data_IF_447592129914
#
_entry.id   IF_447592129914
#
_cell.length_a   1.000
_cell.length_b   1.000
_cell.length_c   1.000
_cell.angle_alpha   90.00
_cell.angle_beta   90.00
_cell.angle_gamma   90.00
#
_symmetry.space_group_name_H-M   'P 1'
#
loop_
_entity.id
_entity.type
_entity.pdbx_description
1 polymer ?
#
# COMPACT_ATOMS: atom_id res chain seq x y z
N UNK A 1 1.54 -0.92 4.81
CA UNK A 1 2.09 0.40 4.03
C UNK A 1 3.43 0.89 4.47
N UNK A 2 4.39 0.98 3.57
CA UNK A 2 5.82 1.22 3.85
C UNK A 2 6.05 2.24 2.81
N UNK A 3 6.58 3.36 3.65
CA UNK A 3 7.05 4.55 2.34
C UNK A 3 8.74 4.91 3.19
N UNK A 4 9.59 5.01 1.58
CA UNK A 4 10.76 5.25 1.78
C UNK A 4 11.06 6.76 1.59
N UNK A 5 11.41 7.51 1.69
CA UNK A 5 11.81 8.90 1.60
C UNK A 5 13.52 9.44 1.84
N UNK A 6 13.97 9.50 0.43
CA UNK A 6 15.28 9.88 1.09
C UNK A 6 15.16 11.52 1.05
N UNK A 7 15.79 11.73 1.95
CA UNK A 7 16.59 13.40 2.46
C UNK A 7 17.54 13.41 1.82
N UNK A 8 18.77 12.61 1.95
CA UNK A 8 20.06 12.75 1.53
C UNK A 8 20.21 13.67 -0.12
N UNK A 9 21.21 13.68 -0.22
CA UNK A 9 21.79 14.73 -1.43
C UNK A 9 21.24 13.82 -3.01
N UNK A 10 21.01 14.99 -3.84
CA UNK A 10 20.49 14.70 -4.63
C UNK A 10 21.34 13.19 -6.01
N UNK A 11 22.57 13.12 -5.70
CA UNK A 11 23.34 12.28 -6.39
C UNK A 11 23.22 10.58 -5.91
N UNK A 12 23.46 11.11 -4.55
CA UNK A 12 23.76 9.58 -3.70
C UNK A 12 21.71 8.95 -3.57
N UNK A 13 21.20 10.09 -3.57
CA UNK A 13 19.79 8.98 -3.35
C UNK A 13 19.42 8.28 -4.60
N UNK A 14 19.61 8.16 -5.44
CA UNK A 14 19.12 7.38 -6.75
C UNK A 14 19.58 6.05 -6.23
N UNK A 15 21.17 5.95 -6.43
CA UNK A 15 21.76 4.51 -5.78
C UNK A 15 21.16 4.01 -4.78
N UNK A 16 21.25 4.86 -3.25
CA UNK A 16 20.52 4.46 -2.47
C UNK A 16 18.97 3.53 -2.22
N UNK A 17 18.58 4.52 -3.51
CA UNK A 17 17.22 3.89 -3.97
C UNK A 17 16.83 2.30 -4.87
N UNK A 18 17.43 2.25 -5.56
CA UNK A 18 17.96 0.90 -5.72
C UNK A 18 18.32 -0.02 -5.24
N UNK A 19 19.82 0.06 -4.05
CA UNK A 19 19.56 -0.80 -2.89
C UNK A 19 18.82 -1.48 -2.33
N UNK A 20 17.92 -0.08 -2.03
CA UNK A 20 16.43 -0.93 -1.36
C UNK A 20 15.60 -1.36 -2.41
N UNK A 21 15.09 -0.84 -3.28
CA UNK A 21 14.43 -2.06 -4.36
C UNK A 21 14.94 -3.30 -3.89
N UNK A 22 16.41 -3.56 -4.28
CA UNK A 22 17.50 -4.64 -3.93
C UNK A 22 16.96 -5.42 -2.87
N UNK A 23 16.52 -4.45 -1.45
CA UNK A 23 15.59 -5.60 -0.31
C UNK A 23 14.23 -5.88 -0.56
N UNK A 24 13.65 -5.17 -1.02
CA UNK A 24 12.29 -5.24 -1.20
C UNK A 24 12.38 -6.18 -2.41
N UNK A 25 13.10 -6.38 -3.46
CA UNK A 25 12.57 -7.67 -4.19
C UNK A 25 12.54 -9.40 -3.49
N UNK A 26 13.79 -9.58 -2.32
CA UNK A 26 13.73 -10.73 -1.62
C UNK A 26 11.90 -10.63 -0.94
N UNK A 27 11.58 -9.90 -1.00
CA UNK A 27 10.02 -10.04 -0.48
C UNK A 27 9.11 -9.88 -1.09
N UNK A 28 9.40 -9.94 -2.49
CA UNK A 28 8.34 -9.52 -4.04
C UNK A 28 7.31 -10.78 -3.53
N UNK A 29 7.59 -12.14 -3.26
CA UNK A 29 5.87 -12.59 -3.01
C UNK A 29 5.16 -12.78 -1.73
N UNK A 30 5.68 -11.59 -0.97
CA UNK A 30 4.84 -10.69 0.00
C UNK A 30 4.57 -9.32 -0.19
N UNK A 31 4.78 -8.68 -1.03
CA UNK A 31 4.26 -7.98 -1.65
C UNK A 31 2.51 -7.78 -2.21
N UNK A 32 1.89 -7.00 -1.92
CA UNK A 32 0.55 -6.98 -3.09
C UNK A 32 0.86 -5.86 -3.57
N UNK A 33 1.56 -4.98 -3.42
CA UNK A 33 1.31 -3.22 -4.23
C UNK A 33 3.26 -2.98 -3.88
N UNK A 34 3.71 -2.18 -5.11
CA UNK A 34 5.26 -1.61 -4.83
C UNK A 34 4.93 -0.89 -6.15
N UNK A 35 5.85 0.48 -5.76
CA UNK A 35 6.44 1.40 -6.80
C UNK A 35 6.79 2.67 -6.11
N UNK A 36 6.58 4.00 -7.29
CA UNK A 36 7.35 5.24 -7.34
C UNK A 36 5.79 5.89 -7.28
N UNK A 37 5.88 7.29 -6.65
CA UNK A 37 4.57 8.16 -7.07
C UNK A 37 5.50 8.77 -8.41
N UNK A 38 5.43 8.01 -9.51
CA UNK A 38 5.59 8.51 -11.20
C UNK A 38 4.40 9.08 -11.64
N UNK A 39 4.61 10.26 -12.54
CA UNK A 39 2.97 10.91 -13.29
C UNK A 39 2.44 9.88 -14.38
N UNK A 40 3.42 8.78 -14.64
CA UNK A 40 3.19 8.07 -15.93
C UNK A 40 2.64 6.44 -15.78
N UNK A 41 1.73 6.35 -14.92
CA UNK A 41 1.12 4.62 -14.92
C UNK A 41 0.20 4.41 -15.70
N UNK A 42 0.50 4.13 -16.60
CA UNK A 42 -0.47 2.65 -17.26
C UNK A 42 -1.52 2.17 -16.33
N UNK A 43 -2.69 2.70 -16.10
CA UNK A 43 -3.71 2.44 -15.11
C UNK A 43 -3.24 1.27 -14.27
N UNK A 44 -2.19 1.37 -13.44
CA UNK A 44 -2.39 1.12 -11.77
C UNK A 44 -1.86 -0.78 -12.25
N UNK A 45 -1.25 -1.12 -13.34
CA UNK A 45 -0.57 -2.25 -13.37
C UNK A 45 0.75 -2.41 -12.38
N UNK A 46 1.16 -3.20 -11.61
CA UNK A 46 2.40 -3.60 -10.84
C UNK A 46 3.33 -3.88 -12.12
N UNK A 47 4.08 -2.47 -11.59
CA UNK A 47 5.54 -2.25 -12.26
C UNK A 47 6.28 -3.97 -12.36
N UNK A 48 7.00 -4.59 -13.07
CA UNK A 48 7.93 -5.21 -13.19
C UNK A 48 8.94 -4.61 -12.00
N UNK A 49 9.32 -5.45 -10.95
CA UNK A 49 10.40 -5.29 -10.45
C UNK A 49 11.35 -5.37 -10.67
N UNK A 50 11.91 -5.93 -11.79
CA UNK A 50 13.77 -6.23 -12.67
C UNK A 50 13.67 -4.50 -13.82
N UNK A 51 12.25 -3.78 -13.73
CA UNK A 51 12.23 -2.72 -14.48
C UNK A 51 12.29 -1.67 -13.90
N UNK A 52 12.00 -1.75 -12.88
CA UNK A 52 11.54 -0.39 -11.30
C UNK A 52 13.34 -0.71 -11.28
N UNK A 53 14.57 -1.44 -11.09
CA UNK A 53 15.68 -1.49 -10.83
C UNK A 53 16.33 -0.58 -11.55
N UNK A 54 15.62 -0.47 -12.51
CA UNK A 54 16.85 0.32 -13.95
C UNK A 54 16.00 1.47 -14.19
N UNK A 55 15.07 2.01 -13.54
CA UNK A 55 14.55 3.36 -14.22
C UNK A 55 14.19 4.31 -12.96
N UNK A 56 14.54 3.77 -11.93
CA UNK A 56 14.27 4.33 -10.22
C UNK A 56 14.99 5.72 -10.56
N UNK A 57 14.30 6.89 -11.34
CA UNK A 57 14.79 8.31 -10.56
C UNK A 57 13.60 9.28 -9.41
N UNK A 58 13.28 8.50 -8.79
CA UNK A 58 12.21 9.09 -7.97
C UNK A 58 12.84 8.74 -5.96
N UNK A 59 12.47 9.80 -5.21
CA UNK A 59 13.32 10.00 -4.36
C UNK A 59 12.06 9.23 -3.30
N UNK A 60 11.11 8.12 -3.61
CA UNK A 60 9.99 7.91 -2.91
C UNK A 60 10.35 6.45 -3.50
N UNK A 61 9.85 5.58 -2.09
CA UNK A 61 9.24 3.37 -2.68
C UNK A 61 8.29 3.91 -1.76
N UNK A 62 7.26 3.13 -1.94
CA UNK A 62 5.98 2.25 -1.73
C UNK A 62 5.94 0.93 -1.94
N UNK A 63 5.86 0.33 -0.52
CA UNK A 63 5.44 -1.21 -0.79
C UNK A 63 4.47 -1.83 0.41
N UNK A 64 3.42 -2.26 -0.21
CA UNK A 64 2.48 -2.93 0.36
C UNK A 64 2.16 -4.42 0.54
N UNK A 65 2.42 -4.95 2.11
CA UNK A 65 2.83 -6.20 2.80
C UNK A 65 1.48 -7.13 2.86
N UNK A 66 2.08 -8.08 2.70
CA UNK A 66 0.38 -8.82 2.80
C UNK A 66 -0.04 -9.05 4.24
N UNK A 67 1.12 -9.31 5.37
CA UNK A 67 2.02 -9.46 6.78
C UNK A 67 2.10 -8.43 7.47
N UNK A 68 2.13 -8.21 8.74
CA UNK A 68 3.20 -7.58 9.68
C UNK A 68 4.37 -8.29 10.17
N UNK A 69 4.45 -9.29 9.39
CA UNK A 69 5.74 -10.33 9.87
C UNK A 69 6.75 -10.40 9.06
N UNK A 70 6.90 -10.21 7.35
CA UNK A 70 7.33 -9.77 6.81
C UNK A 70 7.75 -8.51 6.16
N UNK A 71 6.49 -7.82 6.46
CA UNK A 71 6.90 -6.05 6.76
C UNK A 71 7.93 -6.01 7.76
N UNK A 72 7.88 -6.24 9.37
CA UNK A 72 9.10 -6.46 10.15
C UNK A 72 10.47 -7.25 9.67
N UNK A 73 10.67 -8.46 8.93
CA UNK A 73 11.85 -8.83 8.65
C UNK A 73 12.24 -7.29 7.84
N UNK A 74 11.51 -6.89 7.37
CA UNK A 74 12.03 -6.04 6.03
C UNK A 74 12.92 -4.78 6.54
N UNK A 75 12.25 -4.29 7.29
CA UNK A 75 12.15 -3.07 8.45
C UNK A 75 13.97 -3.81 9.28
N UNK A 76 14.14 -4.87 9.77
CA UNK A 76 15.41 -5.21 10.32
C UNK A 76 16.47 -5.12 9.80
N UNK A 77 16.06 -5.57 8.32
CA UNK A 77 17.19 -5.50 7.45
C UNK A 77 17.74 -4.07 6.75
N UNK A 78 16.60 -3.18 6.79
CA UNK A 78 16.67 -1.78 5.93
C UNK A 78 17.31 -1.37 7.37
N UNK A 79 17.44 -1.49 8.71
CA UNK A 79 17.80 -0.94 9.42
C UNK A 79 19.54 -1.23 9.88
N UNK A 80 19.54 -3.02 9.30
CA UNK A 80 20.90 -3.23 9.60
C UNK A 80 21.72 -2.37 8.34
N UNK A 81 21.28 -2.18 7.50
CA UNK A 81 21.74 -1.74 6.15
C UNK A 81 22.20 -0.33 6.48
N UNK A 82 21.43 0.28 7.20
CA UNK A 82 21.20 1.84 7.79
C UNK A 82 21.73 3.21 6.23
N UNK A 83 20.39 2.59 5.84
CA UNK A 83 20.68 3.56 5.00
C UNK A 83 20.74 5.19 4.61
N UNK A 84 20.27 5.82 5.83
CA UNK A 84 20.23 7.00 5.79
C UNK A 84 18.68 7.31 5.79
N UNK A 85 17.56 6.56 5.58
CA UNK A 85 16.50 6.89 5.40
C UNK A 85 15.32 7.68 6.16
N UNK A 86 14.21 8.19 5.76
CA UNK A 86 12.75 8.47 6.43
C UNK A 86 12.11 7.52 6.03
N UNK A 87 11.73 6.06 7.42
CA UNK A 87 10.47 5.34 7.11
C UNK A 87 9.48 6.02 7.28
N UNK A 88 8.23 5.66 6.76
CA UNK A 88 6.92 6.06 7.18
C UNK A 88 6.26 4.33 7.12
N UNK A 89 5.46 4.37 8.37
CA UNK A 89 4.67 2.92 7.96
C UNK A 89 3.11 3.16 8.32
N UNK A 90 2.49 2.59 7.70
CA UNK A 90 0.87 2.72 7.67
C UNK A 90 0.01 1.73 8.36
N UNK A 91 -0.72 1.92 8.82
CA UNK A 91 -1.87 0.53 9.41
C UNK A 91 -1.74 0.69 10.46
N UNK A 92 -2.41 -0.12 11.38
CA UNK A 92 -2.53 -0.10 12.76
C UNK A 92 -2.09 0.24 13.94
N UNK A 93 -2.39 0.97 14.63
CA UNK A 93 -1.44 1.67 15.35
C UNK A 93 -1.02 0.42 16.21
N UNK A 94 -1.57 -0.14 16.93
CA UNK A 94 -1.44 -1.38 17.94
C UNK A 94 0.26 -2.80 17.15
N UNK A 95 -0.87 -2.83 15.94
CA UNK A 95 0.36 -3.10 15.29
C UNK A 95 1.75 -2.47 14.67
N UNK A 96 2.05 -1.46 14.30
CA UNK A 96 2.88 -0.81 14.09
C UNK A 96 3.67 -0.56 15.52
N UNK A 97 3.35 -0.29 16.66
CA UNK A 97 4.00 -0.35 17.91
C UNK A 97 4.50 -1.73 17.93
N UNK A 98 3.90 -2.72 17.66
CA UNK A 98 4.64 -4.29 18.63
C UNK A 98 5.94 -4.14 17.05
N UNK A 99 5.55 -4.04 15.47
CA UNK A 99 6.61 -3.94 14.82
C UNK A 99 7.92 -3.02 15.34
N UNK A 100 7.72 -1.98 15.85
CA UNK A 100 8.98 -0.65 16.07
C UNK A 100 9.30 -1.61 17.39
N UNK A 101 8.80 -2.07 18.73
CA UNK A 101 9.60 -2.93 19.56
C UNK A 101 10.32 -4.15 19.02
N UNK A 102 10.03 -4.74 17.85
CA UNK A 102 10.57 -5.87 17.71
C UNK A 102 11.55 -5.51 16.79
N UNK A 103 11.34 -4.54 15.93
CA UNK A 103 12.88 -3.92 15.50
C UNK A 103 13.58 -2.87 15.65
N UNK A 104 13.47 -3.06 17.35
CA UNK A 104 13.90 -1.60 18.13
C UNK A 104 14.35 -0.24 17.29
N UNK A 105 12.76 0.06 16.60
CA UNK A 105 12.61 1.28 16.00
C UNK A 105 12.15 2.23 16.50
N UNK A 106 12.38 3.63 16.81
CA UNK A 106 11.66 4.07 17.17
C UNK A 106 10.96 5.48 17.22
N UNK A 107 9.63 5.39 16.55
CA UNK A 107 9.00 6.80 16.02
C UNK A 107 8.99 8.14 16.79
N UNK A 108 9.97 8.86 15.11
CA UNK A 108 10.00 10.25 15.44
C UNK A 108 8.88 11.18 15.30
N UNK A 109 8.12 10.87 14.67
CA UNK A 109 6.42 11.35 14.43
C UNK A 109 5.69 10.77 14.19
N UNK A 110 4.33 10.72 14.95
CA UNK A 110 3.23 9.62 14.73
C UNK A 110 1.86 10.74 13.94
N UNK A 111 1.27 10.40 13.11
CA UNK A 111 -0.12 11.24 12.27
C UNK A 111 -0.99 10.09 13.29
N UNK A 112 -2.06 10.80 13.97
CA UNK A 112 -3.20 9.73 14.01
C UNK A 112 -4.26 10.84 13.13
N UNK A 113 -5.54 9.38 12.80
CA UNK A 113 -6.95 10.04 12.05
C UNK A 113 -7.37 10.38 13.53
N UNK A 114 -8.19 11.63 13.44
CA UNK A 114 -9.09 12.01 13.99
C UNK A 114 -10.35 11.47 14.23
N UNK A 115 -10.59 10.87 13.19
CA UNK A 115 -12.02 9.76 12.27
C UNK A 115 -12.66 10.91 11.63
N UNK A 116 -13.91 10.59 11.57
CA UNK A 116 -14.51 11.23 10.15
C UNK A 116 -15.67 12.34 10.96
N UNK A 117 -16.08 13.12 10.44
CA UNK A 117 -16.35 14.49 11.22
C UNK A 117 -17.55 15.05 10.32
N UNK A 118 -18.28 15.65 10.60
CA UNK A 118 -19.59 16.01 9.56
C UNK A 118 -21.00 15.43 9.96
N UNK A 119 -21.20 15.20 8.45
CA UNK A 119 -22.82 14.64 8.36
C UNK A 119 -22.54 13.57 8.50
N UNK A 120 -22.35 12.55 9.15
CA UNK A 120 -21.71 10.65 9.09
C UNK A 120 -23.15 10.06 8.57
N UNK A 121 -24.56 10.46 9.02
CA UNK A 121 -25.79 9.55 7.92
C UNK A 121 -25.27 9.34 6.62
N UNK A 122 -24.55 10.25 5.66
CA UNK A 122 -24.39 10.20 4.32
C UNK A 122 -23.22 9.02 3.85
N UNK A 123 -22.45 8.48 4.95
CA UNK A 123 -21.17 7.38 4.75
C UNK A 123 -21.81 6.50 4.04
N UNK A 124 -21.12 5.76 3.33
CA UNK A 124 -21.60 4.39 2.73
C UNK A 124 -21.34 3.36 3.74
N UNK A 125 -21.69 2.38 3.99
CA UNK A 125 -21.55 0.39 4.56
C UNK A 125 -19.95 0.78 5.31
N UNK A 126 -19.77 0.33 6.43
CA UNK A 126 -18.65 0.10 7.12
C UNK A 126 -17.54 -0.74 6.15
N UNK A 127 -18.03 -1.95 5.08
CA UNK A 127 -17.60 -2.41 4.39
C UNK A 127 -16.98 -1.50 2.78
N UNK A 128 -17.92 -1.11 1.85
CA UNK A 128 -17.53 -0.07 1.82
C UNK A 128 -16.85 1.14 1.51
N UNK A 129 -17.12 1.70 3.04
CA UNK A 129 -15.74 2.78 3.48
C UNK A 129 -14.56 2.01 3.59
N UNK A 130 -14.46 1.00 3.82
CA UNK A 130 -13.09 -0.01 4.31
C UNK A 130 -12.25 0.25 2.92
N UNK A 131 -12.70 -0.41 2.09
CA UNK A 131 -12.60 -0.42 0.68
C UNK A 131 -11.99 0.88 -0.43
N UNK A 132 -13.14 2.13 -0.20
CA UNK A 132 -12.65 3.22 -0.55
C UNK A 132 -11.94 3.84 0.17
N UNK A 133 -11.85 4.04 1.55
CA UNK A 133 -10.58 4.71 1.87
C UNK A 133 -9.07 3.75 1.97
N UNK A 134 -9.02 2.63 1.59
CA UNK A 134 -7.94 2.17 0.86
C UNK A 134 -6.87 3.00 -0.02
N UNK A 135 -7.33 3.84 -1.00
CA UNK A 135 -7.01 4.83 -1.63
C UNK A 135 -6.62 6.44 -0.73
N UNK A 136 -5.67 6.62 -0.26
CA UNK A 136 -5.81 7.96 0.25
C UNK A 136 -6.04 9.25 -0.53
N UNK A 137 -6.20 8.75 -1.49
CA UNK A 137 -6.60 10.22 -2.49
C UNK A 137 -8.36 10.19 -2.88
N UNK A 138 -9.21 9.00 -2.30
CA UNK A 138 -10.27 8.98 -2.60
C UNK A 138 -10.80 8.49 -4.18
N UNK A 139 -10.30 8.01 -5.02
CA UNK A 139 -10.02 7.99 -6.38
C UNK A 139 -11.04 6.71 -6.56
N UNK A 140 -10.81 5.86 -5.28
CA UNK A 140 -12.00 4.63 -5.75
C UNK A 140 -13.29 5.00 -5.35
N UNK A 141 -13.78 4.91 -6.18
CA UNK A 141 -15.69 4.90 -5.91
C UNK A 141 -16.47 3.88 -5.05
N UNK A 142 -17.23 4.49 -4.49
CA UNK A 142 -18.54 3.91 -3.61
C UNK A 142 -19.18 3.11 -4.54
N UNK A 143 -19.88 3.93 -5.63
CA UNK A 143 -21.09 3.83 -6.57
C UNK A 143 -19.78 2.39 -7.39
N UNK A 144 -18.46 2.35 -7.79
CA UNK A 144 -18.41 1.62 -8.37
C UNK A 144 -17.99 -0.43 -7.19
N UNK A 145 -17.74 0.18 -6.25
CA UNK A 145 -17.06 -0.81 -5.74
C UNK A 145 -18.78 -1.68 -4.98
N UNK A 146 -20.11 -0.69 -4.83
CA UNK A 146 -21.27 -1.95 -5.29
C UNK A 146 -21.90 -2.03 -6.45
N UNK A 147 -21.17 -1.61 -7.46
CA UNK A 147 -21.47 -2.34 -8.85
C UNK A 147 -20.96 -3.62 -9.03
N UNK A 148 -19.11 -3.32 -8.57
CA UNK A 148 -18.75 -5.17 -8.53
C UNK A 148 -19.28 -5.71 -7.75
N UNK A 149 -19.60 -5.33 -6.27
CA UNK A 149 -20.17 -6.83 -5.38
C UNK A 149 -21.82 -7.20 -6.10
N UNK A 150 -22.52 -6.39 -6.63
CA UNK A 150 -23.53 -7.01 -7.64
C UNK A 150 -23.06 -7.83 -8.83
N UNK A 151 -21.80 -7.93 -9.72
CA UNK A 151 -21.54 -8.53 -10.48
C UNK A 151 -20.95 -9.52 -9.97
N UNK A 152 -20.46 -9.51 -8.88
CA UNK A 152 -19.86 -10.75 -8.41
C UNK A 152 -21.14 -11.76 -7.72
N UNK A 153 -22.35 -11.21 -7.00
CA UNK A 153 -22.87 -11.61 -7.20
C UNK A 153 -24.33 -12.58 -7.70
N UNK A 154 -24.36 -11.71 -9.10
CA UNK A 154 -24.44 -12.60 -10.56
C UNK A 154 -23.72 -13.27 -11.35
N UNK A 155 -22.73 -13.99 -10.52
CA UNK A 155 -21.76 -14.86 -10.87
C UNK A 155 -20.84 -14.18 -12.00
N UNK A 156 -20.72 -13.07 -12.26
CA UNK A 156 -19.99 -12.10 -13.87
C UNK A 156 -19.20 -11.46 -13.64
N UNK A 157 -18.30 -11.69 -12.01
CA UNK A 157 -16.83 -11.58 -12.24
C UNK A 157 -16.44 -12.09 -11.01
N UNK A 158 -15.09 -11.87 -10.12
CA UNK A 158 -14.67 -12.80 -9.02
C UNK A 158 -14.50 -11.71 -8.21
N UNK A 159 -14.20 -12.07 -6.62
CA UNK A 159 -13.37 -11.30 -6.32
C UNK A 159 -12.03 -10.73 -6.52
N UNK A 160 -11.23 -11.24 -6.31
CA UNK A 160 -10.08 -10.93 -7.29
C UNK A 160 -9.66 -10.27 -8.62
N UNK A 161 -10.71 -10.53 -9.28
CA UNK A 161 -11.13 -9.61 -10.81
C UNK A 161 -11.21 -8.17 -10.09
N UNK A 162 -12.25 -8.27 -9.48
CA UNK A 162 -13.43 -6.73 -8.95
C UNK A 162 -11.99 -5.97 -8.13
N UNK A 163 -11.29 -6.80 -7.27
CA UNK A 163 -10.15 -5.82 -6.76
C UNK A 163 -9.35 -5.57 -7.34
N UNK A 164 -8.94 -6.05 -8.38
CA UNK A 164 -7.61 -5.50 -9.12
C UNK A 164 -8.70 -4.39 -10.07
N UNK A 165 -9.83 -4.52 -10.57
CA UNK A 165 -10.38 -3.20 -11.15
C UNK A 165 -10.15 -2.42 -10.20
N UNK A 166 -10.73 -2.24 -8.99
CA UNK A 166 -10.83 -0.85 -8.36
C UNK A 166 -9.41 -0.45 -8.06
N UNK A 167 -8.04 -1.58 -7.66
CA UNK A 167 -6.73 -1.09 -7.88
C UNK A 167 -6.73 -0.07 -9.13
N UNK A 168 -6.79 -0.24 -10.19
CA UNK A 168 -6.96 0.92 -11.33
C UNK A 168 -7.35 2.54 -11.46
N UNK A 169 -7.90 2.35 -10.58
CA UNK A 169 -8.53 3.97 -9.92
C UNK A 169 -7.39 4.63 -9.05
N UNK A 170 -6.44 3.43 -8.28
CA UNK A 170 -5.94 4.38 -7.45
C UNK A 170 -4.31 4.29 -8.10
N UNK A 171 -3.70 5.76 -8.65
CA UNK A 171 -2.99 6.28 -9.45
C UNK A 171 -1.29 6.18 -8.68
N UNK A 172 -1.93 6.05 -7.41
CA UNK A 172 -0.57 5.77 -6.62
C UNK A 172 -0.35 4.02 -6.55
N UNK A 173 -1.03 3.41 -7.14
CA UNK A 173 -0.64 2.46 -6.40
C UNK A 173 -0.35 1.49 -5.24
N UNK A 174 -0.92 2.16 -4.38
CA UNK A 174 -1.18 1.92 -2.98
C UNK A 174 -1.84 1.04 -2.42
N UNK A 175 -2.98 0.93 -3.14
CA UNK A 175 -4.45 -0.01 -3.27
C UNK A 175 -4.40 -1.35 -2.79
N UNK A 176 -4.91 -1.93 -1.73
CA UNK A 176 -4.20 -3.47 -1.07
C UNK A 176 -5.23 -4.17 -2.01
N UNK A 177 -5.19 -5.28 -2.91
CA UNK A 177 -5.90 -5.73 -3.82
C UNK A 177 -6.04 -7.16 -3.14
N UNK A 178 -5.27 -7.51 -2.13
CA UNK A 178 -5.54 -8.61 -1.08
C UNK A 178 -6.85 -8.40 0.02
N UNK A 179 -6.34 -7.23 0.69
CA UNK A 179 -7.50 -6.50 1.45
C UNK A 179 -8.56 -6.71 0.88
N UNK A 180 -8.66 -6.02 -0.05
CA UNK A 180 -10.16 -5.86 -0.72
C UNK A 180 -11.13 -7.18 -1.49
N UNK A 181 -10.27 -7.68 -1.82
CA UNK A 181 -10.68 -9.02 -2.04
C UNK A 181 -11.29 -10.18 -1.04
N UNK A 182 -10.58 -9.55 0.36
CA UNK A 182 -11.11 -10.23 1.49
C UNK A 182 -12.34 -9.82 2.07
N UNK A 183 -12.29 -8.72 1.87
CA UNK A 183 -13.55 -7.20 2.24
C UNK A 183 -15.03 -7.71 1.03
N UNK A 184 -14.46 -8.21 -0.33
CA UNK A 184 -15.44 -8.32 -1.56
C UNK A 184 -16.02 -9.78 -0.83
N UNK A 185 -15.21 -11.17 -0.51
CA UNK A 185 -15.80 -11.72 -0.34
C UNK A 185 -16.72 -12.19 0.94
N UNK A 186 -16.42 -10.94 2.19
CA UNK A 186 -17.17 -10.67 3.27
C UNK A 186 -18.52 -10.58 2.60
N UNK A 187 -18.36 -9.21 2.22
CA UNK A 187 -19.45 -8.72 1.33
C UNK A 187 -21.15 -9.59 0.29
N UNK A 188 -19.94 -10.35 -0.42
CA UNK A 188 -20.79 -11.46 -1.31
C UNK A 188 -21.22 -12.86 -0.28
N UNK A 189 -20.95 -12.88 0.83
CA UNK A 189 -20.82 -14.65 1.63
C UNK A 189 -20.26 -15.67 0.89
N UNK A 190 -18.79 -15.23 0.15
CA UNK A 190 -18.56 -16.54 -0.75
C UNK A 190 -17.04 -17.04 -0.13
#
# INVERSE_FOLDING_TARGET
>A
MLFLLSRINPQGTFETMRQIWGVLARYEHHLVNFGTPTPNRDGGELHNLEQLKTSIDSRMIMAVFKNRETLTDCLKEIKERNFGISLVISGLYKEIGKTCAETRLSPHTVNLSLGIHGNTRRLPDENVLEIHTMCGHAMVSSRLILHLVEQIKKGRTTCDKAAKELSRMCDCGIFNTYRAEKILRRMTAL
#
